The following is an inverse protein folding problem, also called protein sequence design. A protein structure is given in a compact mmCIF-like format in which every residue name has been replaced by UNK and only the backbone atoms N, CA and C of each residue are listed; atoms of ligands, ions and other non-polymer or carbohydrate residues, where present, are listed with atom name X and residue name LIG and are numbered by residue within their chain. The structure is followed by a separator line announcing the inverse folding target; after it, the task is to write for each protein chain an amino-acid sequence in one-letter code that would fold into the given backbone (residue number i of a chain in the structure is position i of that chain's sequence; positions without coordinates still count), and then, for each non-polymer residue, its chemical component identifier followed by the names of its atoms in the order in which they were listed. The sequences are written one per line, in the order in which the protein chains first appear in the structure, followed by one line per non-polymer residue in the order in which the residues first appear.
data_IF_461065370117
#
_entry.id   IF_461065370117
#
_cell.length_a   1.000
_cell.length_b   1.000
_cell.length_c   1.000
_cell.angle_alpha   90.00
_cell.angle_beta   90.00
_cell.angle_gamma   90.00
#
_symmetry.space_group_name_H-M   'P 1'
#
loop_
_entity.id
_entity.type
_entity.pdbx_description
1 polymer ?
#
# COMPACT_ATOMS: atom_id res chain seq x y z
N UNK A 1 -37.16 -2.39 2.11
CA UNK A 1 -36.66 -2.76 1.81
C UNK A 1 -35.11 -2.83 2.96
N UNK A 2 -34.76 -4.38 3.11
CA UNK A 2 -33.87 -4.24 4.28
C UNK A 2 -32.57 -4.26 3.51
N UNK A 3 -31.71 -3.16 3.68
CA UNK A 3 -30.51 -3.23 3.62
C UNK A 3 -29.85 -3.87 4.96
N UNK A 4 -29.07 -4.97 4.26
CA UNK A 4 -27.82 -5.88 4.70
C UNK A 4 -26.61 -5.62 4.95
N UNK A 5 -26.51 -4.23 5.25
CA UNK A 5 -25.32 -3.84 5.70
C UNK A 5 -24.61 -4.53 6.21
N UNK A 6 -23.70 -5.87 5.34
CA UNK A 6 -22.95 -6.61 6.16
C UNK A 6 -21.76 -5.85 6.14
N UNK A 7 -21.27 -5.45 7.21
CA UNK A 7 -19.67 -5.00 7.59
C UNK A 7 -18.89 -5.52 6.82
N UNK A 8 -17.95 -5.00 6.32
CA UNK A 8 -16.77 -6.07 5.58
C UNK A 8 -15.68 -5.60 6.81
N UNK A 9 -15.78 -7.24 7.33
CA UNK A 9 -14.38 -7.33 8.65
C UNK A 9 -13.28 -7.44 7.54
N UNK A 10 -12.16 -6.63 8.09
CA UNK A 10 -10.95 -6.30 7.27
C UNK A 10 -10.33 -7.30 8.58
N UNK A 11 -9.18 -8.10 7.94
CA UNK A 11 -8.25 -9.39 8.82
C UNK A 11 -7.85 -8.23 9.42
N UNK A 12 -7.55 -9.29 10.71
CA UNK A 12 -6.52 -8.47 11.68
C UNK A 12 -5.41 -9.46 11.45
N UNK A 13 -4.13 -9.19 11.38
CA UNK A 13 -2.44 -9.60 11.54
C UNK A 13 -2.21 -9.75 12.62
N UNK A 14 -1.75 -10.73 13.13
CA UNK A 14 -0.60 -11.00 13.96
C UNK A 14 0.87 -10.16 14.01
N UNK A 15 1.03 -9.77 15.14
CA UNK A 15 2.50 -8.81 15.55
C UNK A 15 3.78 -9.70 14.78
N UNK A 16 3.55 -11.25 14.95
CA UNK A 16 4.82 -11.88 14.23
C UNK A 16 4.47 -12.10 13.12
N UNK A 17 3.18 -12.10 12.39
CA UNK A 17 2.92 -12.49 10.96
C UNK A 17 3.21 -10.97 10.07
N UNK A 18 2.88 -9.94 10.49
CA UNK A 18 3.23 -8.60 10.25
C UNK A 18 4.57 -8.42 10.14
N UNK A 19 5.25 -8.33 10.97
CA UNK A 19 6.90 -9.00 11.38
C UNK A 19 6.85 -9.21 10.51
N UNK A 20 6.77 -10.63 10.11
CA UNK A 20 7.49 -11.84 9.03
C UNK A 20 7.00 -11.02 7.87
N UNK A 21 5.64 -10.94 7.53
CA UNK A 21 5.57 -10.27 6.23
C UNK A 21 6.65 -8.89 5.59
N UNK A 22 6.19 -7.93 6.73
CA UNK A 22 6.78 -6.61 6.70
C UNK A 22 8.62 -6.57 6.04
N UNK A 23 9.04 -7.33 6.84
CA UNK A 23 10.64 -8.13 6.13
C UNK A 23 10.69 -8.21 4.79
N UNK A 24 9.96 -9.04 4.01
CA UNK A 24 9.63 -9.28 2.89
C UNK A 24 9.04 -8.49 2.24
N UNK A 25 8.04 -8.02 2.43
CA UNK A 25 7.28 -6.92 1.38
C UNK A 25 7.49 -6.08 1.76
N UNK A 26 8.03 -5.09 1.33
CA UNK A 26 7.70 -3.95 1.67
C UNK A 26 6.90 -2.68 0.47
N UNK A 27 5.78 -1.79 0.86
CA UNK A 27 5.09 -0.69 0.72
C UNK A 27 6.09 0.05 -0.50
N UNK A 28 5.56 -0.15 -1.70
CA UNK A 28 6.02 1.01 -2.27
C UNK A 28 5.20 1.83 -3.22
N UNK A 29 5.68 3.16 -3.66
CA UNK A 29 4.81 4.49 -4.02
C UNK A 29 5.93 4.65 -5.34
N UNK A 30 4.82 5.73 -6.48
CA UNK A 30 5.71 6.28 -7.53
C UNK A 30 5.97 7.54 -7.27
N UNK A 31 7.32 7.99 -7.47
CA UNK A 31 7.78 9.11 -7.64
C UNK A 31 8.83 9.39 -8.79
N UNK A 32 8.40 10.64 -9.42
CA UNK A 32 9.08 11.38 -10.45
C UNK A 32 10.39 12.00 -9.43
N UNK A 33 11.59 11.92 -10.33
CA UNK A 33 12.90 12.43 -9.21
C UNK A 33 13.30 13.73 -10.07
N UNK A 34 12.89 15.10 -9.69
CA UNK A 34 12.60 16.78 -10.44
C UNK A 34 14.18 16.75 -10.00
N UNK A 35 15.37 17.48 -10.53
CA UNK A 35 16.49 17.90 -10.70
C UNK A 35 16.38 19.17 -10.99
N UNK A 36 17.07 20.35 -9.86
CA UNK A 36 16.98 21.48 -10.35
C UNK A 36 18.35 22.01 -9.39
N UNK A 37 18.77 22.77 -10.39
CA UNK A 37 20.24 22.97 -10.09
C UNK A 37 20.87 21.86 -9.26
N UNK A 38 21.11 21.67 -8.08
CA UNK A 38 22.23 20.89 -7.09
C UNK A 38 21.62 20.34 -6.04
N UNK A 39 19.86 20.44 -6.01
CA UNK A 39 18.76 19.41 -5.18
C UNK A 39 18.02 18.22 -5.92
N UNK A 40 17.85 17.12 -5.57
CA UNK A 40 16.82 16.49 -6.18
C UNK A 40 15.49 16.82 -4.93
N UNK A 41 14.82 16.60 -5.80
CA UNK A 41 13.38 16.24 -4.80
C UNK A 41 12.36 15.17 -5.75
N UNK A 42 11.66 14.77 -4.63
CA UNK A 42 10.76 13.61 -5.20
C UNK A 42 9.62 13.90 -4.94
N UNK A 43 8.50 13.77 -6.16
CA UNK A 43 6.89 14.14 -6.02
C UNK A 43 6.53 12.94 -6.70
N UNK A 44 5.43 12.93 -5.93
CA UNK A 44 4.23 11.66 -5.73
C UNK A 44 3.67 11.72 -7.39
N UNK A 45 3.22 10.49 -8.51
CA UNK A 45 3.19 10.88 -9.68
C UNK A 45 2.70 9.14 -10.04
N UNK A 46 1.75 9.13 -10.64
CA UNK A 46 1.02 7.89 -11.52
C UNK A 46 2.17 7.29 -12.32
N UNK A 47 3.24 7.93 -12.76
CA UNK A 47 3.80 7.76 -14.19
C UNK A 47 5.44 7.55 -13.80
N UNK A 48 5.38 8.08 -12.34
CA UNK A 48 6.57 7.76 -11.61
C UNK A 48 7.70 6.27 -11.52
N UNK A 49 8.68 6.11 -11.65
CA UNK A 49 9.07 5.22 -10.64
C UNK A 49 8.90 4.40 -9.31
N UNK A 50 8.94 3.41 -8.99
CA UNK A 50 8.44 2.95 -8.09
C UNK A 50 9.75 3.12 -7.19
N UNK A 51 9.16 3.08 -5.78
CA UNK A 51 10.34 3.27 -4.67
C UNK A 51 10.15 2.83 -3.19
N UNK A 52 10.74 2.30 -2.38
CA UNK A 52 10.34 1.77 -1.11
C UNK A 52 10.08 3.52 -0.62
N UNK A 53 9.69 3.12 0.75
CA UNK A 53 9.28 4.38 1.39
C UNK A 53 10.10 3.94 2.51
N UNK A 54 10.62 5.74 3.42
CA UNK A 54 10.91 4.97 4.85
C UNK A 54 10.58 4.25 5.83
N UNK A 55 11.21 4.21 6.71
CA UNK A 55 9.86 3.42 7.59
C UNK A 55 9.25 3.91 8.18
N UNK A 56 7.82 3.65 8.02
CA UNK A 56 6.66 3.93 8.49
C UNK A 56 5.96 2.87 9.70
N UNK A 57 5.35 3.06 10.70
CA UNK A 57 4.61 2.60 11.13
C UNK A 57 3.89 1.52 10.66
N UNK A 58 3.58 0.28 10.85
CA UNK A 58 2.96 -0.47 10.18
C UNK A 58 1.38 -0.48 10.30
N UNK A 59 1.40 -0.14 11.71
CA UNK A 59 -0.14 -0.24 11.96
C UNK A 59 -0.53 1.31 12.24
N UNK A 60 -0.11 2.06 12.06
CA UNK A 60 -0.65 3.91 12.45
C UNK A 60 -0.27 4.70 11.02
N UNK A 61 0.76 4.50 10.12
CA UNK A 61 0.96 5.26 9.44
C UNK A 61 0.85 4.36 8.05
N UNK A 62 -0.03 5.15 7.30
CA UNK A 62 -0.22 4.72 5.41
C UNK A 62 0.81 5.58 4.86
N UNK A 63 1.49 4.45 3.87
CA UNK A 63 2.45 4.64 2.78
C UNK A 63 1.80 5.56 1.65
N UNK A 64 1.76 7.00 2.20
CA UNK A 64 1.13 7.49 0.94
C UNK A 64 2.30 8.60 -0.09
N UNK A 65 1.52 8.96 -0.66
CA UNK A 65 1.95 10.12 -1.78
C UNK A 65 2.53 11.38 -0.51
N UNK A 66 2.60 11.42 0.83
CA UNK A 66 3.36 12.24 1.68
C UNK A 66 4.58 11.45 2.17
N UNK A 67 4.80 10.38 1.83
CA UNK A 67 5.75 9.44 2.57
C UNK A 67 7.32 9.66 1.72
N UNK A 68 8.24 10.05 2.28
CA UNK A 68 9.57 10.42 2.30
C UNK A 68 10.11 9.15 1.28
N UNK A 69 10.48 8.87 -0.08
CA UNK A 69 11.63 8.17 -1.10
C UNK A 69 12.43 7.84 -0.34
N UNK A 70 12.69 6.80 -0.28
CA UNK A 70 14.04 5.72 0.20
C UNK A 70 14.74 5.21 -0.68
N UNK A 71 14.64 4.37 -1.29
CA UNK A 71 15.11 3.85 -2.28
C UNK A 71 14.59 3.14 -3.40
N UNK A 72 15.18 3.48 -4.86
CA UNK A 72 14.47 3.46 -6.31
C UNK A 72 14.46 1.77 -6.09
N UNK A 73 13.27 1.19 -6.77
CA UNK A 73 13.22 -0.31 -7.00
C UNK A 73 12.85 -0.59 -8.59
N UNK A 74 13.77 -1.42 -8.86
CA UNK A 74 14.02 -1.68 -10.40
C UNK A 74 13.70 -3.56 -10.40
N UNK A 75 12.99 -3.62 -11.99
CA UNK A 75 12.71 -5.12 -12.08
C UNK A 75 11.62 -5.37 -11.53
N UNK A 76 10.72 -4.94 -10.85
CA UNK A 76 9.65 -6.12 -10.40
C UNK A 76 8.58 -6.04 -11.30
N UNK A 77 8.30 -7.15 -11.56
CA UNK A 77 6.98 -7.92 -12.56
C UNK A 77 5.75 -7.71 -11.64
N UNK A 78 4.60 -7.32 -12.50
CA UNK A 78 3.18 -7.50 -11.78
C UNK A 78 2.46 -9.06 -12.22
N UNK A 79 2.39 -9.44 -10.31
CA UNK A 79 2.01 -10.74 -9.80
C UNK A 79 0.50 -10.60 -9.92
N UNK A 80 -0.02 -9.58 -9.14
CA UNK A 80 -1.50 -9.81 -9.14
C UNK A 80 -2.36 -8.50 -9.20
N UNK A 81 -3.39 -8.06 -9.41
CA UNK A 81 -4.29 -7.25 -8.68
C UNK A 81 -5.40 -7.28 -7.89
N UNK A 82 -5.47 -7.05 -6.45
CA UNK A 82 -6.41 -7.35 -5.66
C UNK A 82 -6.65 -6.58 -4.95
N UNK A 83 -8.30 -6.35 -4.71
CA UNK A 83 -9.15 -5.39 -4.20
C UNK A 83 -9.09 -5.58 -2.56
N UNK A 84 -8.40 -4.08 -1.99
CA UNK A 84 -8.25 -4.13 -0.32
C UNK A 84 -9.25 -3.27 0.41
N UNK A 85 -9.82 -3.42 1.79
CA UNK A 85 -10.45 -2.82 1.99
C UNK A 85 -9.69 -2.05 3.58
N UNK A 86 -9.90 -0.97 3.83
CA UNK A 86 -9.41 -0.28 5.34
C UNK A 86 -10.33 0.51 5.88
N UNK A 87 -9.73 0.61 7.00
CA UNK A 87 -11.13 1.41 7.78
C UNK A 87 -10.81 3.16 7.64
N UNK A 88 -12.12 3.34 7.58
CA UNK A 88 -12.23 5.21 7.42
C UNK A 88 -11.07 6.07 8.64
N UNK A 89 -10.41 5.57 9.01
CA UNK A 89 -9.61 6.65 9.99
C UNK A 89 -10.21 7.93 10.35
N UNK A 90 -10.48 8.88 11.45
CA UNK A 90 -11.01 9.99 11.73
C UNK A 90 -10.01 11.41 10.62
N UNK A 91 -9.16 10.50 9.85
CA UNK A 91 -8.13 11.61 9.33
C UNK A 91 -8.78 11.53 7.67
N UNK A 92 -9.07 13.38 7.72
CA UNK A 92 -9.58 13.65 6.03
C UNK A 92 -8.96 13.05 4.86
N UNK A 93 -8.23 12.34 4.52
CA UNK A 93 -7.62 11.54 3.92
C UNK A 93 -7.39 10.27 3.81
N UNK A 94 -7.27 9.42 3.06
CA UNK A 94 -7.06 7.85 3.02
C UNK A 94 -6.15 7.63 3.32
N UNK A 95 -5.57 7.12 4.22
CA UNK A 95 -4.07 6.49 4.47
C UNK A 95 -4.22 5.03 4.81
N UNK A 96 -4.37 4.14 4.04
CA UNK A 96 -4.24 2.32 4.77
C UNK A 96 -2.70 2.53 4.92
N UNK A 97 -2.87 1.37 6.23
CA UNK A 97 -2.33 0.80 6.99
C UNK A 97 -1.48 -0.26 6.06
N UNK A 98 -0.31 -0.39 6.24
CA UNK A 98 0.62 -1.94 5.75
C UNK A 98 0.11 -3.14 6.27
N UNK A 99 -0.50 -2.84 7.86
CA UNK A 99 -1.55 -3.76 8.26
C UNK A 99 -2.67 -4.56 7.71
N UNK A 100 -3.16 -3.74 7.30
CA UNK A 100 -4.51 -3.93 6.70
C UNK A 100 -3.90 -4.33 5.28
N UNK A 101 -3.16 -3.68 4.63
CA UNK A 101 -2.83 -4.83 3.38
C UNK A 101 -2.34 -6.03 3.03
N UNK A 102 -1.19 -6.13 4.45
CA UNK A 102 -0.51 -7.54 4.60
C UNK A 102 -1.28 -8.13 4.89
N UNK A 103 -2.90 -8.16 5.55
CA UNK A 103 -3.72 -9.13 6.47
C UNK A 103 -4.36 -9.34 4.89
N UNK A 104 -4.54 -8.91 4.29
CA UNK A 104 -5.60 -9.04 2.75
C UNK A 104 -5.16 -9.85 1.90
N UNK A 105 -3.68 -10.17 1.67
CA UNK A 105 -3.00 -10.07 0.84
C UNK A 105 -3.03 -12.37 0.52
N UNK A 106 -4.16 -12.48 -0.54
CA UNK A 106 -3.98 -14.17 -0.73
C UNK A 106 -2.85 -15.09 -0.50
N UNK A 107 -3.13 -15.97 0.50
CA UNK A 107 -2.09 -16.77 0.71
C UNK A 107 -1.12 -17.20 -0.59
N UNK A 108 -1.70 -17.84 -1.41
CA UNK A 108 -1.16 -18.60 -2.50
C UNK A 108 -0.37 -17.02 -3.41
N UNK A 109 0.22 -15.99 -2.97
CA UNK A 109 0.77 -14.94 -3.57
C UNK A 109 2.11 -14.32 -2.38
N UNK A 110 1.77 -15.12 -1.08
CA UNK A 110 2.53 -14.33 -0.18
C UNK A 110 4.45 -14.89 -0.48
N UNK A 111 4.36 -16.34 -1.26
CA UNK A 111 6.08 -16.84 -1.48
C UNK A 111 6.60 -15.76 -3.01
N UNK A 112 5.55 -15.24 -3.71
CA UNK A 112 6.18 -14.44 -4.64
C UNK A 112 6.45 -13.06 -4.43
N UNK A 113 5.66 -12.19 -3.73
CA UNK A 113 5.64 -11.18 -3.47
C UNK A 113 6.56 -10.60 -2.91
N UNK A 114 7.21 -9.55 -2.74
CA UNK A 114 8.56 -8.96 -2.69
C UNK A 114 8.04 -7.04 -2.49
N UNK A 115 6.99 -6.39 -3.33
CA UNK A 115 6.35 -5.69 -2.58
C UNK A 115 4.90 -5.56 -3.40
N UNK A 116 4.45 -4.14 -2.71
CA UNK A 116 2.96 -3.78 -3.08
C UNK A 116 2.66 -2.47 -2.96
N UNK A 117 1.72 -1.70 -3.94
CA UNK A 117 1.58 -0.60 -4.06
C UNK A 117 -0.10 -0.41 -4.03
N UNK A 118 -0.69 0.56 -3.12
CA UNK A 118 -2.07 1.07 -3.04
C UNK A 118 -2.16 1.85 -3.69
N UNK A 119 -3.60 2.29 -4.55
CA UNK A 119 -4.04 3.50 -5.33
C UNK A 119 -4.67 4.53 -4.67
N UNK A 120 -4.17 4.86 -3.97
CA UNK A 120 -4.75 6.56 -2.50
C UNK A 120 -5.73 7.02 -3.34
N UNK A 121 -5.39 7.50 -4.95
CA UNK A 121 -6.09 8.59 -5.44
C UNK A 121 -7.28 7.98 -6.25
N UNK A 122 -7.28 6.49 -6.15
CA UNK A 122 -8.83 5.64 -6.80
C UNK A 122 -9.06 4.92 -5.48
N UNK A 123 -10.45 5.47 -4.52
CA UNK A 123 -10.77 5.11 -3.47
C UNK A 123 -12.42 5.24 -3.79
N UNK A 124 -13.04 3.64 -3.39
CA UNK A 124 -14.45 4.47 -3.23
C UNK A 124 -14.83 3.82 -1.84
N UNK A 125 -15.86 4.45 -1.18
CA UNK A 125 -16.83 3.73 -0.17
C UNK A 125 -17.55 2.77 0.00
N UNK A 126 -17.66 1.78 0.93
CA UNK A 126 -17.87 0.68 0.77
C UNK A 126 -18.58 0.41 2.47
N UNK A 127 -19.79 0.78 2.56
CA UNK A 127 -20.12 1.30 3.99
C UNK A 127 -19.41 1.60 4.80
N UNK A 128 -19.09 1.34 5.78
CA UNK A 128 -17.76 1.95 6.66
C UNK A 128 -16.23 2.05 6.09
N UNK A 129 -15.98 1.51 5.06
CA UNK A 129 -14.67 1.07 4.72
C UNK A 129 -14.36 1.89 3.47
N UNK A 130 -13.12 2.16 3.58
CA UNK A 130 -12.30 2.62 1.70
C UNK A 130 -12.09 1.78 1.40
N UNK A 131 -12.38 1.37 -0.01
CA UNK A 131 -12.26 0.02 -0.93
C UNK A 131 -11.23 0.88 -2.00
N UNK A 132 -10.11 -0.30 -2.39
CA UNK A 132 -8.83 0.57 -3.20
C UNK A 132 -8.63 -0.93 -3.80
N UNK A 133 -7.58 -0.73 -4.89
CA UNK A 133 -6.47 -1.89 -5.32
C UNK A 133 -5.28 -1.70 -5.19
N UNK A 134 -4.94 -3.02 -4.84
CA UNK A 134 -3.97 -2.83 -4.44
C UNK A 134 -3.42 -3.68 -5.68
N UNK A 135 -1.97 -3.36 -5.97
CA UNK A 135 -0.95 -4.02 -6.90
C UNK A 135 0.28 -4.82 -5.83
N UNK A 136 0.14 -6.10 -6.43
CA UNK A 136 1.73 -6.83 -6.26
C UNK A 136 2.72 -7.29 -7.17
N UNK A 137 3.66 -6.99 -6.60
CA UNK A 137 4.90 -7.21 -7.37
C UNK A 137 5.73 -8.36 -7.01
N UNK A 138 6.08 -9.20 -7.59
CA UNK A 138 7.56 -9.92 -7.51
C UNK A 138 8.81 -9.56 -8.08
N UNK A 139 9.57 -10.18 -8.29
CA UNK A 139 10.81 -10.38 -8.56
C UNK A 139 10.65 -10.33 -10.25
N UNK A 140 11.34 -10.25 -11.70
CA UNK A 140 11.31 -10.37 -12.26
C UNK A 140 12.46 -11.49 -12.58
#
# INVERSE_FOLDING_TARGET
MKMFNSRIEIPRISDQKLNRLYKKIKPVVRFIELRYRNKVEFEADPRGDLYTVKQINPRICGFTSESEADSKISKLKLVAEIQTYHNADECTFFRPSVAEVLAQIPAQFIGDVVAFETLTDSFELDGDNYRTKTILYGKN
#
